data_IF_183892677436
#
_entry.id   IF_183892677436
#
_cell.length_a   1.000
_cell.length_b   1.000
_cell.length_c   1.000
_cell.angle_alpha   90.00
_cell.angle_beta   90.00
_cell.angle_gamma   90.00
#
_symmetry.space_group_name_H-M   'P 1'
#
loop_
_entity.id
_entity.type
_entity.pdbx_description
1 polymer ?
#
# COMPACT_ATOMS: atom_id res chain seq x y z
N UNK A 1 21.86 11.12 15.92
CA UNK A 1 20.99 10.25 14.52
C UNK A 1 20.04 10.66 14.10
N UNK A 2 20.24 10.77 12.57
CA UNK A 2 18.87 11.65 11.91
C UNK A 2 17.90 11.16 12.31
N UNK A 3 16.66 11.76 12.31
CA UNK A 3 15.44 11.29 12.29
C UNK A 3 14.30 11.42 11.02
N UNK A 4 14.08 10.10 10.60
CA UNK A 4 13.21 9.99 9.63
C UNK A 4 11.81 9.96 9.54
N UNK A 5 11.12 9.09 10.92
CA UNK A 5 9.98 8.65 10.57
C UNK A 5 9.43 9.85 12.16
N UNK A 6 7.79 10.49 11.63
CA UNK A 6 7.57 10.49 13.10
C UNK A 6 6.14 9.79 12.68
N UNK A 7 5.75 10.05 14.08
CA UNK A 7 4.32 9.61 14.56
C UNK A 7 3.54 11.22 14.21
N UNK A 8 1.98 10.61 13.59
CA UNK A 8 1.26 11.72 13.74
C UNK A 8 1.17 12.37 14.77
N UNK A 9 1.18 12.36 16.32
CA UNK A 9 1.44 12.89 17.34
C UNK A 9 2.27 13.63 17.36
N UNK A 10 3.69 13.67 16.89
CA UNK A 10 4.80 14.63 16.60
C UNK A 10 5.38 15.99 15.70
N UNK A 11 4.30 15.87 14.74
CA UNK A 11 4.02 16.66 14.03
C UNK A 11 3.07 17.76 14.19
N UNK A 12 3.05 18.73 13.22
CA UNK A 12 1.68 19.95 13.29
C UNK A 12 2.45 20.63 11.81
N UNK A 13 1.10 20.82 11.24
CA UNK A 13 0.65 21.66 10.54
C UNK A 13 2.08 22.98 9.70
N UNK A 14 3.06 23.14 10.40
CA UNK A 14 3.90 24.01 10.28
C UNK A 14 5.11 22.97 9.61
N UNK A 15 4.77 22.00 9.94
CA UNK A 15 6.06 21.20 9.44
C UNK A 15 6.18 20.27 7.63
N UNK A 16 5.84 21.23 6.74
CA UNK A 16 5.31 20.80 5.53
C UNK A 16 6.33 20.56 4.76
N UNK A 17 7.40 21.37 5.14
CA UNK A 17 8.80 20.92 4.29
C UNK A 17 9.46 19.44 4.50
N UNK A 18 9.22 19.38 5.77
CA UNK A 18 9.60 17.91 6.47
C UNK A 18 8.88 16.82 6.37
N UNK A 19 7.14 16.88 6.79
CA UNK A 19 6.25 15.96 6.45
C UNK A 19 5.49 16.08 5.71
N UNK A 20 5.78 16.50 4.28
CA UNK A 20 5.34 16.36 2.84
C UNK A 20 3.55 17.32 3.26
N UNK A 21 2.99 17.71 2.99
CA UNK A 21 1.60 18.40 2.75
C UNK A 21 0.39 17.72 3.49
N UNK A 22 0.75 16.22 3.39
CA UNK A 22 -0.58 15.07 3.42
C UNK A 22 0.26 14.96 4.97
N UNK A 23 1.61 14.68 5.39
CA UNK A 23 1.81 14.24 6.72
C UNK A 23 1.39 15.20 7.57
N UNK A 24 1.50 16.58 7.39
CA UNK A 24 1.91 17.70 8.34
C UNK A 24 0.14 17.93 8.57
N UNK A 25 -0.93 18.02 7.78
CA UNK A 25 -2.22 18.06 7.87
C UNK A 25 -2.62 16.94 8.63
N UNK A 26 -2.11 15.66 8.93
CA UNK A 26 -2.28 14.46 9.48
C UNK A 26 -2.29 14.29 10.83
N UNK A 27 -0.66 15.21 11.26
CA UNK A 27 -0.09 15.15 12.62
C UNK A 27 -1.21 16.57 12.98
N UNK A 28 -1.53 17.85 12.46
CA UNK A 28 -1.98 18.63 13.05
C UNK A 28 -3.77 18.36 13.42
N UNK A 29 -4.49 17.46 12.38
CA UNK A 29 -5.71 16.56 12.56
C UNK A 29 -6.03 15.90 14.04
N UNK A 30 -4.77 14.98 14.30
CA UNK A 30 -4.63 14.25 15.13
C UNK A 30 -4.10 15.16 16.44
N UNK A 31 -3.42 16.34 16.47
CA UNK A 31 -3.27 16.82 17.83
C UNK A 31 -4.07 17.63 18.24
N UNK A 32 -5.37 17.94 17.07
CA UNK A 32 -7.07 19.13 17.42
C UNK A 32 -7.66 18.16 17.76
N UNK A 33 -7.57 16.54 18.00
CA UNK A 33 -8.44 15.28 18.88
C UNK A 33 -9.73 15.13 17.55
N UNK A 34 -9.21 15.14 15.70
CA UNK A 34 -10.26 14.69 14.95
C UNK A 34 -9.33 12.75 15.10
N UNK A 35 -10.42 12.18 14.77
CA UNK A 35 -10.65 10.98 14.69
C UNK A 35 -9.78 10.32 13.39
N UNK A 36 -8.35 10.47 13.29
CA UNK A 36 -7.53 10.21 12.53
C UNK A 36 -7.23 8.73 12.69
N UNK A 37 -7.08 7.49 11.91
CA UNK A 37 -6.23 6.43 11.88
C UNK A 37 -5.13 6.61 12.33
N UNK A 38 -4.37 5.84 12.86
CA UNK A 38 -3.17 5.77 13.75
C UNK A 38 -2.34 5.53 12.48
N UNK A 39 -1.08 6.22 12.71
CA UNK A 39 0.37 6.32 11.66
C UNK A 39 1.24 7.20 11.41
N UNK A 40 1.90 6.99 10.92
CA UNK A 40 3.65 8.03 11.01
C UNK A 40 3.71 8.38 9.60
N UNK A 41 4.30 9.17 9.32
CA UNK A 41 4.92 10.08 8.16
C UNK A 41 6.42 9.92 7.93
N UNK A 42 6.93 9.29 7.02
CA UNK A 42 8.28 9.27 6.42
C UNK A 42 8.45 10.87 5.60
N UNK A 43 9.75 10.86 6.51
CA UNK A 43 9.67 12.43 6.20
C UNK A 43 10.64 12.76 4.41
N UNK A 44 10.16 13.94 4.16
CA UNK A 44 10.48 14.20 2.83
C UNK A 44 12.56 13.96 2.61
N UNK A 45 13.19 14.45 3.91
CA UNK A 45 14.69 13.87 3.94
C UNK A 45 15.13 12.79 3.56
N UNK A 46 13.96 11.74 3.98
CA UNK A 46 14.65 10.11 3.59
C UNK A 46 14.31 10.31 2.23
N UNK A 47 13.29 10.57 1.57
CA UNK A 47 13.54 10.91 -0.11
C UNK A 47 14.84 11.12 -0.94
N UNK A 48 14.90 12.32 -0.18
CA UNK A 48 16.34 13.19 -0.62
C UNK A 48 17.22 12.91 -0.26
N UNK A 49 17.62 11.32 0.81
CA UNK A 49 18.33 10.91 0.85
C UNK A 49 18.71 9.75 0.01
N UNK A 50 17.59 9.02 -0.49
CA UNK A 50 17.74 7.99 -1.09
C UNK A 50 18.10 8.35 -2.67
N UNK A 51 17.34 9.25 -2.98
CA UNK A 51 18.27 9.85 -4.15
C UNK A 51 19.62 9.77 -4.05
N UNK A 52 19.84 10.86 -3.31
CA UNK A 52 21.21 11.25 -3.23
C UNK A 52 22.59 10.33 -3.06
N UNK A 53 21.56 9.09 -2.34
CA UNK A 53 22.60 7.95 -2.17
C UNK A 53 21.88 6.29 -3.24
N UNK A 54 21.95 6.49 -4.18
CA UNK A 54 21.31 5.48 -5.36
C UNK A 54 20.69 4.95 -5.08
N UNK A 55 19.12 4.56 -4.70
CA UNK A 55 18.45 5.08 -4.16
C UNK A 55 18.52 4.10 -2.94
N UNK A 56 19.38 4.26 -2.38
CA UNK A 56 19.97 3.63 -1.04
C UNK A 56 19.04 4.20 0.40
N UNK A 57 18.07 3.27 1.14
CA UNK A 57 17.90 4.18 2.28
C UNK A 57 18.65 4.26 3.32
N UNK A 58 18.46 5.44 4.06
CA UNK A 58 19.18 5.75 5.64
C UNK A 58 19.20 4.92 6.09
N UNK A 59 20.39 4.03 6.50
CA UNK A 59 20.75 3.14 7.50
C UNK A 59 19.75 2.63 8.57
N UNK A 60 19.45 4.31 8.93
CA UNK A 60 18.28 3.99 10.50
C UNK A 60 16.68 3.97 10.33
N UNK A 61 16.82 4.34 8.96
CA UNK A 61 14.96 4.17 8.40
C UNK A 61 14.19 3.18 8.73
N UNK A 62 14.81 1.77 8.47
CA UNK A 62 13.99 0.70 8.98
C UNK A 62 13.77 0.70 10.70
N UNK A 63 14.29 0.71 10.90
CA UNK A 63 15.02 0.61 12.68
C UNK A 63 13.88 1.56 13.29
N UNK A 64 13.94 2.91 12.16
CA UNK A 64 12.47 3.91 12.92
C UNK A 64 11.22 3.66 12.71
N UNK A 65 10.76 3.26 11.61
CA UNK A 65 9.93 2.39 10.80
C UNK A 65 9.06 1.31 11.73
N UNK A 66 10.26 0.68 11.81
CA UNK A 66 9.55 -0.69 12.89
C UNK A 66 9.40 -0.20 14.44
N UNK A 67 9.32 0.86 14.93
CA UNK A 67 9.58 1.36 16.19
C UNK A 67 7.99 1.99 16.05
N UNK A 68 8.27 2.65 14.90
CA UNK A 68 6.99 3.40 14.27
C UNK A 68 5.52 2.76 14.94
N UNK A 69 5.36 1.60 13.95
CA UNK A 69 4.85 0.38 13.35
C UNK A 69 4.25 -0.56 14.69
N UNK A 70 5.64 -0.24 15.72
CA UNK A 70 5.14 -1.20 17.07
C UNK A 70 3.87 -0.27 17.69
N UNK A 71 4.33 1.32 17.79
CA UNK A 71 3.48 2.13 18.64
C UNK A 71 2.06 1.80 17.88
N UNK A 72 2.10 2.05 16.97
CA UNK A 72 0.63 1.97 15.87
C UNK A 72 0.09 0.85 16.50
N UNK A 73 0.44 -0.46 16.04
CA UNK A 73 0.03 -2.15 16.91
C UNK A 73 -0.26 -2.11 18.21
N UNK A 74 0.53 -1.28 19.16
CA UNK A 74 0.04 -1.23 20.57
C UNK A 74 -1.16 -0.11 20.86
N UNK A 75 -1.40 0.72 19.92
CA UNK A 75 -2.88 1.96 20.08
C UNK A 75 -3.51 1.14 19.49
N UNK A 76 -3.77 0.62 17.93
CA UNK A 76 -5.06 -0.28 17.89
C UNK A 76 -5.33 -1.87 18.15
N UNK A 77 -4.12 -2.23 19.13
CA UNK A 77 -4.64 -3.72 19.35
C UNK A 77 -4.32 -4.76 18.29
N UNK A 78 -3.57 -4.72 17.55
CA UNK A 78 -3.44 -5.39 16.33
C UNK A 78 -2.01 -5.94 15.66
N UNK A 79 -1.96 -6.61 15.17
CA UNK A 79 -0.10 -6.65 14.91
C UNK A 79 0.01 -6.76 13.26
N UNK A 80 0.89 -5.77 12.59
CA UNK A 80 1.13 -6.22 11.29
C UNK A 80 1.56 -7.45 11.22
N UNK A 81 0.94 -8.15 9.81
CA UNK A 81 1.78 -9.57 9.61
C UNK A 81 1.32 -10.66 10.09
N UNK A 82 0.50 -10.35 11.63
CA UNK A 82 -0.57 -11.20 11.91
C UNK A 82 -1.38 -12.26 11.57
N UNK A 83 -1.44 -13.66 11.78
CA UNK A 83 -2.35 -14.50 11.40
C UNK A 83 -3.80 -14.70 11.85
N UNK A 84 -3.98 -14.10 12.73
CA UNK A 84 -5.27 -13.94 13.89
C UNK A 84 -5.51 -12.37 14.05
N UNK A 85 -5.10 -11.79 14.27
CA UNK A 85 -5.96 -10.40 14.01
C UNK A 85 -4.59 -9.06 13.45
N UNK A 86 -4.84 -9.04 12.29
CA UNK A 86 -4.10 -8.62 10.98
C UNK A 86 -4.21 -7.15 11.14
N UNK A 87 -3.49 -6.39 11.37
CA UNK A 87 -3.10 -4.74 11.41
C UNK A 87 -2.68 -4.57 10.11
N UNK A 88 -3.67 -3.53 9.06
CA UNK A 88 -3.55 -3.42 7.64
C UNK A 88 -3.12 -1.93 7.40
N UNK A 89 -1.80 -1.38 7.05
CA UNK A 89 -1.37 -0.36 6.59
C UNK A 89 -1.89 0.44 5.29
N UNK A 90 -2.24 1.18 4.75
CA UNK A 90 -1.83 1.94 3.79
C UNK A 90 -0.81 3.14 3.71
N UNK A 91 -0.74 2.93 2.43
CA UNK A 91 1.10 3.54 1.95
C UNK A 91 0.32 4.91 0.92
N UNK A 92 0.86 5.85 1.09
CA UNK A 92 0.56 7.58 0.90
C UNK A 92 0.97 8.06 0.42
N UNK A 93 1.58 9.04 -0.99
CA UNK A 93 2.25 9.95 -1.03
C UNK A 93 2.18 10.97 -0.10
N UNK A 94 3.00 12.02 0.29
CA UNK A 94 2.99 12.67 1.10
C UNK A 94 3.55 14.05 0.52
N UNK A 95 3.88 14.07 -1.15
CA UNK A 95 4.53 14.92 -1.92
C UNK A 95 4.31 16.99 -0.88
N UNK A 96 5.11 17.65 -1.20
CA UNK A 96 4.78 18.80 -0.98
C UNK A 96 3.79 19.43 -2.09
N UNK A 97 3.94 18.94 -3.32
CA UNK A 97 3.02 19.72 -4.15
C UNK A 97 2.42 18.02 -4.91
N UNK A 98 0.70 18.15 -4.30
CA UNK A 98 -0.10 17.32 -5.15
C UNK A 98 -0.07 17.26 -7.04
N UNK A 99 0.24 16.89 -7.18
CA UNK A 99 0.51 16.78 -9.14
C UNK A 99 -0.63 15.72 -9.46
N UNK A 100 -1.07 15.79 -10.94
CA UNK A 100 -1.84 14.81 -11.54
C UNK A 100 -1.12 13.49 -11.86
N UNK A 101 -1.34 12.41 -11.67
CA UNK A 101 -0.26 11.16 -11.93
C UNK A 101 0.81 10.56 -11.07
N UNK A 102 1.02 11.60 -9.78
CA UNK A 102 1.57 10.84 -8.60
C UNK A 102 1.16 10.01 -8.30
N UNK A 103 1.89 8.48 -7.42
CA UNK A 103 1.55 7.35 -7.14
C UNK A 103 0.67 7.65 -6.27
N UNK A 104 -0.92 6.75 -6.80
CA UNK A 104 -1.81 6.40 -5.62
C UNK A 104 -1.36 5.70 -4.51
N UNK A 105 -2.74 5.65 -3.36
CA UNK A 105 -2.49 4.80 -2.62
C UNK A 105 -2.16 3.68 -2.52
N UNK A 106 -1.22 2.93 -1.33
CA UNK A 106 -1.65 0.90 -1.80
C UNK A 106 -2.34 1.03 -0.37
N UNK A 107 -3.19 0.56 -0.47
CA UNK A 107 -4.07 -0.04 0.53
C UNK A 107 -3.97 -1.18 0.82
N UNK A 108 -4.37 -1.59 2.03
CA UNK A 108 -3.90 -3.20 2.84
C UNK A 108 -2.95 -3.56 3.11
N UNK A 109 -1.84 -3.18 2.78
CA UNK A 109 -0.62 -3.67 3.11
C UNK A 109 -0.65 -4.31 4.21
N UNK A 110 -0.52 -5.99 4.19
CA UNK A 110 -0.08 -6.79 5.24
C UNK A 110 -1.49 -7.66 5.16
N UNK A 111 -2.14 -8.05 3.70
CA UNK A 111 -3.26 -8.60 3.54
C UNK A 111 -1.99 -9.70 2.62
N UNK A 112 -2.35 -11.20 3.11
CA UNK A 112 -1.91 -12.23 2.54
C UNK A 112 -2.80 -13.33 2.37
N UNK A 113 -2.35 -14.34 1.97
CA UNK A 113 -2.73 -15.65 2.11
C UNK A 113 -3.04 -15.96 3.95
N UNK A 114 -1.70 -15.99 4.56
CA UNK A 114 -1.70 -15.87 5.67
C UNK A 114 -2.30 -15.65 6.82
N UNK A 115 -2.55 -14.20 6.27
CA UNK A 115 -3.56 -12.96 7.37
C UNK A 115 -5.06 -12.91 6.93
N UNK A 116 -5.47 -13.64 5.72
CA UNK A 116 -6.83 -13.35 5.49
C UNK A 116 -7.71 -14.55 6.02
N UNK A 117 -7.59 -15.22 6.68
CA UNK A 117 -7.81 -16.00 8.19
C UNK A 117 -8.52 -15.29 8.95
N UNK A 118 -7.42 -14.42 9.66
CA UNK A 118 -7.68 -13.11 10.75
C UNK A 118 -8.27 -12.51 10.22
N UNK A 119 -8.43 -12.02 9.14
CA UNK A 119 -9.64 -10.70 8.90
C UNK A 119 -10.90 -10.98 8.76
N UNK A 120 -10.97 -12.66 8.05
CA UNK A 120 -12.32 -12.95 8.04
C UNK A 120 -12.64 -13.11 9.26
N UNK A 121 -12.12 -13.46 10.45
CA UNK A 121 -12.27 -13.89 11.87
C UNK A 121 -12.36 -12.63 12.38
N UNK A 122 -12.22 -11.63 12.57
CA UNK A 122 -12.69 -10.21 13.07
C UNK A 122 -13.28 -9.66 12.37
N UNK A 123 -13.98 -9.62 11.04
CA UNK A 123 -14.98 -8.55 9.96
C UNK A 123 -15.95 -9.73 10.28
N UNK A 124 -16.39 -11.16 10.18
CA UNK A 124 -17.16 -12.21 10.14
C UNK A 124 -17.54 -12.28 8.29
N UNK A 125 -16.81 -11.39 7.65
CA UNK A 125 -16.95 -11.61 5.87
C UNK A 125 -15.92 -11.88 5.11
N UNK A 126 -16.24 -13.27 4.78
CA UNK A 126 -15.17 -13.82 3.82
C UNK A 126 -15.21 -13.37 3.04
N UNK A 127 -16.37 -12.44 1.76
CA UNK A 127 -16.36 -11.99 0.66
C UNK A 127 -15.38 -10.56 0.51
N UNK A 128 -16.13 -9.88 2.11
CA UNK A 128 -15.34 -8.67 1.97
C UNK A 128 -13.31 -8.67 2.17
N UNK A 129 -13.62 -10.10 3.02
CA UNK A 129 -11.51 -10.32 2.81
C UNK A 129 -11.04 -10.15 1.64
N UNK A 130 -11.55 -11.25 0.45
CA UNK A 130 -11.32 -11.46 -0.81
C UNK A 130 -10.82 -10.65 -1.73
N UNK A 131 -12.57 -9.90 -1.55
CA UNK A 131 -12.23 -8.40 -2.14
C UNK A 131 -11.30 -7.11 -2.08
N UNK A 132 -11.27 -7.25 -0.69
CA UNK A 132 -9.80 -6.26 -0.44
C UNK A 132 -8.72 -7.01 -0.86
N UNK A 133 -8.35 -8.29 -0.79
CA UNK A 133 -7.27 -8.77 -1.83
C UNK A 133 -6.40 -9.02 -2.59
N UNK A 134 -7.93 -9.20 -3.09
CA UNK A 134 -8.16 -8.91 -4.94
C UNK A 134 -7.78 -7.39 -5.15
N UNK A 135 -8.12 -6.76 -4.70
CA UNK A 135 -8.04 -4.94 -5.16
C UNK A 135 -6.46 -4.75 -4.23
N UNK A 136 -5.81 -5.08 -3.37
CA UNK A 136 -4.43 -5.16 -2.90
C UNK A 136 -3.55 -5.71 -4.23
N UNK A 137 -4.00 -7.07 -4.49
CA UNK A 137 -2.78 -7.61 -5.83
C UNK A 137 -3.28 -6.83 -6.84
N UNK A 138 -4.53 -6.39 -7.39
CA UNK A 138 -4.55 -5.26 -8.63
C UNK A 138 -3.67 -4.49 -8.35
N UNK A 139 -3.70 -3.30 -7.34
CA UNK A 139 -3.06 -2.05 -7.39
C UNK A 139 -1.35 -2.00 -6.93
N UNK A 140 -1.22 -3.22 -5.87
CA UNK A 140 0.43 -3.38 -6.01
C UNK A 140 1.26 -4.01 -7.11
N UNK A 141 0.76 -4.91 -8.07
CA UNK A 141 0.82 -4.92 -9.33
C UNK A 141 1.78 -4.11 -10.38
N UNK A 142 0.31 -2.76 -10.34
CA UNK A 142 0.18 -1.94 -11.29
C UNK A 142 1.29 -0.70 -10.50
N UNK A 143 1.06 -0.38 -9.31
CA UNK A 143 1.83 0.31 -9.01
C UNK A 143 3.34 0.34 -8.37
N UNK A 144 3.45 -0.53 -8.00
CA UNK A 144 4.69 -0.90 -7.24
C UNK A 144 5.52 -2.30 -8.14
N UNK A 145 4.77 -2.86 -8.64
CA UNK A 145 5.63 -4.01 -9.46
C UNK A 145 6.02 -2.97 -10.77
N UNK A 146 4.96 -3.03 -11.57
CA UNK A 146 4.96 -2.06 -12.70
C UNK A 146 5.45 -0.83 -13.24
N UNK A 147 5.01 -0.24 -12.53
CA UNK A 147 5.21 1.28 -12.44
C UNK A 147 6.69 1.87 -11.93
N UNK A 148 6.29 1.57 -10.72
CA UNK A 148 7.85 1.80 -9.60
C UNK A 148 9.20 0.91 -10.00
N UNK A 149 8.65 -0.30 -10.58
CA UNK A 149 9.64 -1.28 -10.95
C UNK A 149 10.03 -0.68 -12.36
N UNK A 150 9.97 0.28 -12.91
CA UNK A 150 10.67 0.87 -14.05
C UNK A 150 9.76 0.27 -15.54
N UNK A 151 8.86 -0.81 -15.28
CA UNK A 151 8.23 -1.25 -16.59
C UNK A 151 7.44 0.25 -17.06
N UNK A 152 7.78 0.01 -18.37
CA UNK A 152 6.90 1.00 -19.44
C UNK A 152 6.12 0.17 -20.71
N UNK A 153 5.01 -0.28 -19.91
CA UNK A 153 3.68 -1.10 -20.93
C UNK A 153 3.64 -0.50 -22.30
N UNK A 154 3.79 -0.92 -23.14
CA UNK A 154 2.92 -0.36 -24.64
C UNK A 154 1.20 0.67 -23.91
N UNK A 155 0.91 1.71 -24.85
CA UNK A 155 -0.50 1.68 -24.79
C UNK A 155 -1.18 0.74 -24.44
N UNK A 156 -1.98 0.63 -23.46
CA UNK A 156 -3.06 -0.77 -23.16
C UNK A 156 -2.75 -2.03 -22.77
N UNK A 157 -1.41 -1.61 -22.49
CA UNK A 157 -1.03 -3.43 -22.26
C UNK A 157 -0.68 -3.25 -21.31
N UNK A 158 -0.47 -2.46 -20.45
CA UNK A 158 -0.15 -2.44 -18.61
C UNK A 158 -0.97 -3.75 -18.03
N UNK A 159 -0.31 -3.87 -16.61
CA UNK A 159 -0.82 -5.31 -16.05
C UNK A 159 -2.17 -5.17 -15.30
N UNK A 160 -2.44 -3.70 -14.89
CA UNK A 160 -3.79 -2.95 -14.50
C UNK A 160 -4.90 -3.27 -15.70
N UNK A 161 -4.67 -3.23 -16.66
CA UNK A 161 -5.41 -3.44 -17.64
C UNK A 161 -6.09 -4.97 -18.09
N UNK A 162 -4.72 -5.71 -18.09
CA UNK A 162 -5.16 -7.16 -18.43
C UNK A 162 -6.02 -7.65 -17.03
N UNK A 163 -5.90 -7.12 -16.33
CA UNK A 163 -6.40 -7.71 -14.77
C UNK A 163 -8.27 -6.94 -15.12
N UNK A 164 -8.13 -5.62 -15.27
CA UNK A 164 -9.42 -5.35 -15.82
C UNK A 164 -10.22 -6.31 -16.57
N UNK A 165 -9.60 -6.50 -17.72
CA UNK A 165 -10.10 -7.59 -19.09
C UNK A 165 -10.60 -8.58 -18.51
N UNK A 166 -9.84 -9.16 -17.71
CA UNK A 166 -10.58 -10.50 -16.85
C UNK A 166 -11.49 -10.24 -15.94
N UNK A 167 -11.50 -9.44 -14.98
CA UNK A 167 -12.85 -9.04 -14.01
C UNK A 167 -13.86 -8.71 -15.22
N UNK A 168 -13.69 -8.28 -15.97
CA UNK A 168 -15.08 -8.03 -16.85
C UNK A 168 -15.49 -9.05 -17.40
N UNK A 169 -14.76 -10.00 -17.80
CA UNK A 169 -14.90 -11.30 -18.79
C UNK A 169 -15.56 -11.60 -17.86
N UNK A 170 -15.01 -11.83 -16.09
CA UNK A 170 -15.68 -12.83 -15.41
C UNK A 170 -17.34 -12.43 -14.71
N UNK A 171 -17.45 -11.48 -14.67
CA UNK A 171 -18.78 -10.50 -14.34
C UNK A 171 -19.33 -10.88 -15.68
N UNK A 172 -19.30 -10.35 -16.85
CA UNK A 172 -20.08 -10.54 -17.67
C UNK A 172 -20.39 -11.89 -18.49
N UNK A 173 -19.43 -13.17 -17.82
CA UNK A 173 -19.61 -15.00 -17.90
C UNK A 173 -21.18 -15.06 -16.86
N UNK A 174 -21.16 -14.40 -15.97
CA UNK A 174 -21.99 -14.89 -14.64
C UNK A 174 -23.24 -13.83 -14.56
N UNK A 175 -23.54 -12.95 -15.47
CA UNK A 175 -24.53 -11.81 -15.72
C UNK A 175 -24.66 -10.85 -14.56
N UNK A 176 -23.14 -10.56 -13.79
CA UNK A 176 -22.79 -9.02 -12.48
C UNK A 176 -23.11 -7.78 -13.77
N UNK A 177 -23.18 -6.83 -12.66
CA UNK A 177 -23.44 -5.51 -13.43
C UNK A 177 -22.07 -4.57 -12.18
N UNK A 178 -21.66 -5.03 -11.22
CA UNK A 178 -20.63 -4.39 -10.45
C UNK A 178 -19.90 -5.68 -9.46
N UNK A 179 -19.19 -4.87 -9.28
CA UNK A 179 -18.03 -5.78 -7.99
C UNK A 179 -19.16 -6.71 -7.02
N UNK A 180 -19.52 -5.44 -6.54
CA UNK A 180 -20.41 -6.22 -5.39
C UNK A 180 -21.18 -7.49 -5.69
N UNK A 181 -21.17 -7.96 -6.67
CA UNK A 181 -22.13 -8.89 -7.16
C UNK A 181 -21.33 -10.41 -7.00
N UNK A 182 -19.43 -10.16 -7.20
CA UNK A 182 -18.92 -11.49 -7.06
C UNK A 182 -18.71 -12.35 -5.68
N UNK A 183 -18.67 -13.77 -5.81
CA UNK A 183 -18.98 -14.60 -5.13
C UNK A 183 -17.23 -14.13 -4.47
N UNK A 184 -17.52 -15.02 -3.40
CA UNK A 184 -16.19 -15.67 -2.59
C UNK A 184 -15.26 -16.57 -3.85
N UNK A 185 -15.95 -17.20 -4.23
CA UNK A 185 -15.05 -18.53 -5.03
C UNK A 185 -14.67 -17.60 -6.41
N UNK A 186 -15.57 -16.49 -6.76
CA UNK A 186 -15.19 -15.70 -8.20
C UNK A 186 -13.67 -14.91 -7.88
N UNK A 187 -13.93 -14.58 -6.36
CA UNK A 187 -13.18 -13.22 -5.85
C UNK A 187 -11.87 -14.38 -5.64
N UNK A 188 -11.57 -15.69 -5.22
CA UNK A 188 -10.69 -16.47 -4.73
C UNK A 188 -9.71 -16.74 -6.42
N UNK A 189 -10.64 -17.53 -7.48
CA UNK A 189 -10.35 -17.35 -8.38
C UNK A 189 -9.75 -16.29 -9.41
N UNK A 190 -10.05 -14.62 -9.22
CA UNK A 190 -9.41 -13.76 -9.43
C UNK A 190 -8.48 -13.32 -9.22
N UNK A 191 -8.27 -13.35 -7.72
CA UNK A 191 -6.73 -13.48 -6.94
C UNK A 191 -5.44 -14.65 -7.53
N UNK A 192 -5.96 -15.86 -7.83
CA UNK A 192 -4.89 -16.85 -7.98
C UNK A 192 -5.10 -16.37 -9.67
N UNK A 193 -5.57 -16.43 -10.68
CA UNK A 193 -5.47 -15.77 -11.77
C UNK A 193 -4.28 -14.35 -11.82
N UNK A 194 -4.71 -13.53 -11.54
CA UNK A 194 -4.19 -12.13 -11.21
C UNK A 194 -2.59 -12.61 -10.61
N UNK A 195 -2.45 -13.27 -9.94
CA UNK A 195 -0.74 -13.69 -9.02
C UNK A 195 -0.10 -14.13 -10.26
N UNK A 196 -0.79 -15.31 -11.31
CA UNK A 196 -0.86 -15.90 -12.39
C UNK A 196 -0.55 -15.05 -13.34
N UNK A 197 -0.62 -13.95 -13.86
CA UNK A 197 -0.52 -12.85 -14.53
C UNK A 197 0.48 -12.07 -14.18
N UNK A 198 1.12 -11.64 -12.87
CA UNK A 198 1.77 -11.09 -12.24
C UNK A 198 2.91 -11.72 -12.73
N UNK A 199 3.49 -13.07 -12.55
CA UNK A 199 4.35 -14.05 -13.01
C UNK A 199 4.54 -14.25 -14.09
N UNK A 200 3.31 -14.51 -15.02
CA UNK A 200 4.12 -14.67 -16.48
C UNK A 200 4.29 -13.04 -17.29
N UNK A 201 3.74 -12.03 -16.22
CA UNK A 201 4.19 -10.30 -17.71
C UNK A 201 5.12 -9.37 -16.81
N UNK A 202 5.30 -9.63 -15.64
CA UNK A 202 6.06 -9.11 -14.42
C UNK A 202 7.22 -10.21 -14.45
N UNK A 203 7.31 -11.23 -14.33
CA UNK A 203 8.39 -11.92 -14.14
C UNK A 203 9.07 -11.94 -12.58
N UNK A 204 7.97 -11.89 -12.02
CA UNK A 204 7.97 -11.47 -10.25
C UNK A 204 6.78 -12.69 -9.75
N UNK A 205 7.40 -12.95 -8.25
CA UNK A 205 5.66 -13.38 -7.92
C UNK A 205 5.32 -12.28 -6.67
N UNK A 206 4.28 -12.52 -6.55
CA UNK A 206 3.23 -11.34 -5.78
C UNK A 206 3.81 -11.46 -4.07
N UNK A 207 4.23 -10.48 -3.56
CA UNK A 207 4.68 -10.85 -2.53
C UNK A 207 3.79 -10.91 -1.06
N UNK A 208 4.17 -12.00 -0.42
CA UNK A 208 3.69 -12.74 0.69
C UNK A 208 4.13 -12.46 1.55
N UNK A 209 4.65 -11.32 2.12
CA UNK A 209 5.24 -10.92 3.25
C UNK A 209 4.70 -9.56 3.40
N UNK A 210 4.08 -9.32 4.62
CA UNK A 210 3.86 -7.85 5.07
C UNK A 210 4.72 -7.09 4.72
N UNK A 211 5.79 -7.36 5.90
CA UNK A 211 6.95 -6.36 5.27
C UNK A 211 7.29 -6.11 3.97
N UNK A 212 7.55 -6.70 3.09
CA UNK A 212 7.82 -6.57 2.00
C UNK A 212 6.97 -5.88 1.18
N UNK A 213 5.64 -6.43 1.12
CA UNK A 213 4.43 -5.21 0.86
C UNK A 213 4.63 -4.54 1.34
N UNK A 214 5.24 -3.20 2.60
CA UNK A 214 4.92 -2.23 3.09
C UNK A 214 6.58 -1.49 2.83
N UNK A 215 7.42 -2.00 2.27
CA UNK A 215 8.90 -1.52 2.02
C UNK A 215 8.71 -1.27 0.25
N UNK A 216 8.05 -2.23 -0.08
CA UNK A 216 7.74 -2.01 -1.70
C UNK A 216 6.90 -0.40 -1.92
N UNK A 217 5.72 -0.51 -1.01
CA UNK A 217 4.97 0.11 -1.03
C UNK A 217 5.36 1.97 -0.86
N UNK A 218 6.74 1.90 0.25
CA UNK A 218 7.48 3.02 0.25
C UNK A 218 8.33 3.33 -1.00
N UNK A 219 8.60 2.03 -1.09
CA UNK A 219 9.69 2.46 -2.47
C UNK A 219 9.15 3.47 -3.81
N UNK A 220 7.65 2.42 -3.95
CA UNK A 220 6.97 3.47 -4.69
C UNK A 220 6.98 4.39 -4.64
N UNK A 221 6.35 5.46 -3.53
CA UNK A 221 5.98 6.15 -3.08
C UNK A 221 7.14 7.29 -3.75
N UNK A 222 8.74 7.00 -2.99
CA UNK A 222 9.97 7.24 -3.08
C UNK A 222 9.89 7.54 -4.96
N UNK A 223 10.11 6.77 -5.51
CA UNK A 223 10.18 6.56 -7.08
C UNK A 223 8.94 7.32 -7.91
N UNK A 224 8.31 7.49 -7.44
CA UNK A 224 7.01 8.37 -7.72
C UNK A 224 7.00 9.87 -7.99
N UNK A 225 8.13 10.52 -6.67
CA UNK A 225 8.70 11.67 -6.66
C UNK A 225 9.81 12.26 -7.59
N UNK A 226 10.12 11.20 -8.62
CA UNK A 226 10.93 11.61 -9.59
C UNK A 226 10.98 11.38 -10.77
N UNK A 227 9.14 10.86 -11.12
CA UNK A 227 8.93 10.80 -12.27
C UNK A 227 8.72 11.58 -12.84
N UNK A 228 9.02 11.67 -14.14
CA UNK A 228 8.72 12.78 -15.30
C UNK A 228 7.41 13.53 -15.44
#
# INVERSE_FOLDING_TARGET
MAKYVYSFYEGNKNMRDLLGGKGANLAEMTNIGLPVPKGFTITTEACTYYYAHKRKYPAELQGQIEKALAQVERIMGKKFGDVKNPLLMSVRSGARKSMPGMMDTVLNNGLTEKTIPGLIASTGDERFAYDAYRRLVMMYADVVMEKAGGLEPAEGKGIRKIMDEVLEEVKKKNGYKIDTDLSVDDLKKLVAEFKGLIKKHLKQEFPEDAWGQLMGGVGAVFASWNGK
#
